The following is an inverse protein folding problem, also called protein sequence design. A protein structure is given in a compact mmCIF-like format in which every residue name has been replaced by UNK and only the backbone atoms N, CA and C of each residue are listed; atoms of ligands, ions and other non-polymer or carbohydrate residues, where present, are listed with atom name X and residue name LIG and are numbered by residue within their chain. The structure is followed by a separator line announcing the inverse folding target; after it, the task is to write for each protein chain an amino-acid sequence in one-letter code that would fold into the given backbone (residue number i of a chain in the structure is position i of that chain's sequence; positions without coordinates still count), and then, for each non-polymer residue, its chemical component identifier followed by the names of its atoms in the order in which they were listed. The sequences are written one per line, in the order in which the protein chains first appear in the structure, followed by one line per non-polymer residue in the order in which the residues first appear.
data_IF_661752024462
#
_entry.id   IF_661752024462
#
_cell.length_a   1.000
_cell.length_b   1.000
_cell.length_c   1.000
_cell.angle_alpha   90.00
_cell.angle_beta   90.00
_cell.angle_gamma   90.00
#
_symmetry.space_group_name_H-M   'P 1'
#
loop_
_entity.id
_entity.type
_entity.pdbx_description
1 polymer ?
#
# COMPACT_ATOMS: atom_id res chain seq x y z
N UNK A 1 -35.53 7.61 76.14
CA UNK A 1 -35.41 6.15 75.29
C UNK A 1 -36.49 6.30 73.98
N UNK A 2 -37.26 7.23 73.89
CA UNK A 2 -37.90 7.08 72.42
C UNK A 2 -37.23 7.66 71.45
N UNK A 3 -36.21 8.52 71.80
CA UNK A 3 -36.00 9.12 69.99
C UNK A 3 -34.99 8.43 69.65
N UNK A 4 -34.27 7.78 70.65
CA UNK A 4 -32.81 6.47 69.79
C UNK A 4 -33.60 5.68 68.95
N UNK A 5 -34.79 5.27 69.47
CA UNK A 5 -35.67 4.09 68.56
C UNK A 5 -36.40 4.82 66.83
N UNK A 6 -36.49 6.21 67.10
CA UNK A 6 -37.17 6.86 66.02
C UNK A 6 -35.59 7.29 64.79
N UNK A 7 -34.59 7.31 65.63
CA UNK A 7 -33.31 7.37 64.81
C UNK A 7 -32.71 6.53 63.90
N UNK A 8 -33.04 5.49 64.55
CA UNK A 8 -32.61 3.90 64.17
C UNK A 8 -34.05 3.55 62.52
N UNK A 9 -35.53 4.05 63.17
CA UNK A 9 -36.20 3.35 62.26
C UNK A 9 -35.71 4.37 60.93
N UNK A 10 -35.50 5.45 61.08
CA UNK A 10 -35.58 6.52 60.07
C UNK A 10 -34.22 6.07 59.30
N UNK A 11 -32.99 6.10 59.94
CA UNK A 11 -32.13 4.82 59.18
C UNK A 11 -32.30 3.64 58.78
N UNK A 12 -32.98 2.79 58.72
CA UNK A 12 -33.74 1.58 58.48
C UNK A 12 -34.63 2.45 57.08
N UNK A 13 -35.58 3.11 57.14
CA UNK A 13 -36.45 3.69 56.32
C UNK A 13 -35.25 4.45 55.03
N UNK A 14 -34.74 5.48 55.32
CA UNK A 14 -32.97 5.44 54.79
C UNK A 14 -32.67 4.64 53.65
N UNK A 15 -32.33 3.80 54.63
CA UNK A 15 -31.46 2.37 53.78
C UNK A 15 -32.46 1.47 52.89
N UNK A 16 -33.86 1.77 53.15
CA UNK A 16 -34.55 1.02 51.93
C UNK A 16 -34.65 1.99 51.05
N UNK A 17 -35.16 3.44 51.00
CA UNK A 17 -35.13 4.26 50.05
C UNK A 17 -34.01 4.28 49.05
N UNK A 18 -32.77 4.26 49.55
CA UNK A 18 -31.55 4.35 49.15
C UNK A 18 -31.50 2.67 47.92
N UNK A 19 -31.79 2.00 48.75
CA UNK A 19 -32.42 0.51 47.78
C UNK A 19 -32.97 0.65 46.69
N UNK A 20 -34.19 1.29 47.29
CA UNK A 20 -34.87 1.21 46.13
C UNK A 20 -34.73 2.41 44.75
N UNK A 21 -34.16 3.48 44.93
CA UNK A 21 -33.70 4.44 44.71
C UNK A 21 -32.29 3.97 43.31
N UNK A 22 -31.51 3.46 44.11
CA UNK A 22 -30.05 2.51 43.20
C UNK A 22 -31.09 1.56 42.53
N UNK A 23 -31.62 0.50 43.06
CA UNK A 23 -32.37 -0.30 42.81
C UNK A 23 -32.89 0.02 40.92
N UNK A 24 -33.45 0.92 40.90
CA UNK A 24 -34.67 1.70 39.90
C UNK A 24 -33.73 2.43 38.85
N UNK A 25 -32.51 2.96 39.59
CA UNK A 25 -30.93 3.81 38.65
C UNK A 25 -30.48 2.71 37.68
N UNK A 26 -30.30 2.06 38.26
CA UNK A 26 -29.42 0.12 37.84
C UNK A 26 -30.02 0.10 36.42
N UNK A 27 -31.67 -0.20 36.45
CA UNK A 27 -32.56 -0.69 35.59
C UNK A 27 -32.58 0.24 34.46
N UNK A 28 -32.37 1.60 34.87
CA UNK A 28 -32.20 3.04 33.58
C UNK A 28 -31.41 2.53 33.21
N UNK A 29 -30.23 2.66 33.93
CA UNK A 29 -28.60 2.37 33.11
C UNK A 29 -28.51 1.17 32.34
N UNK A 30 -29.56 0.25 32.77
CA UNK A 30 -29.66 -0.35 31.99
C UNK A 30 -29.82 -0.86 30.85
N UNK A 31 -30.98 0.14 30.59
CA UNK A 31 -31.84 0.21 29.48
C UNK A 31 -31.06 0.68 27.71
N UNK A 32 -30.64 2.04 28.88
CA UNK A 32 -29.39 3.25 28.62
C UNK A 32 -28.20 2.42 28.21
N UNK A 33 -27.84 1.19 28.73
CA UNK A 33 -26.41 0.54 28.06
C UNK A 33 -26.43 -0.32 27.15
N UNK A 34 -27.92 -0.95 26.72
CA UNK A 34 -28.08 -1.92 26.08
C UNK A 34 -28.36 -1.05 24.74
N UNK A 35 -29.22 0.29 24.75
CA UNK A 35 -29.57 1.33 23.64
C UNK A 35 -28.25 1.39 22.77
N UNK A 36 -27.24 1.89 23.52
CA UNK A 36 -25.58 2.07 23.15
C UNK A 36 -25.23 1.19 22.34
N UNK A 37 -25.22 -0.23 23.33
CA UNK A 37 -24.90 -1.24 22.86
C UNK A 37 -25.83 -1.66 21.08
N UNK A 38 -27.11 -1.09 21.02
CA UNK A 38 -27.84 -1.92 19.30
C UNK A 38 -26.95 -0.51 18.69
N UNK A 39 -27.22 0.58 19.23
CA UNK A 39 -26.23 1.94 18.12
C UNK A 39 -24.86 1.71 17.42
N UNK A 40 -23.81 1.25 18.30
CA UNK A 40 -22.40 0.83 18.47
C UNK A 40 -22.78 -0.58 17.15
N UNK A 41 -23.51 -1.19 16.66
CA UNK A 41 -23.99 -2.37 16.44
C UNK A 41 -24.39 -2.17 15.13
N UNK A 42 -25.09 -1.39 15.31
CA UNK A 42 -26.04 -0.48 13.89
C UNK A 42 -24.91 0.12 12.76
N UNK A 43 -23.92 0.81 14.00
CA UNK A 43 -22.38 1.83 13.13
C UNK A 43 -21.65 0.57 12.53
N UNK A 44 -21.42 -0.32 13.09
CA UNK A 44 -20.57 -1.41 12.82
C UNK A 44 -21.00 -1.82 11.67
N UNK A 45 -22.52 -1.88 11.12
CA UNK A 45 -22.94 -2.56 10.28
C UNK A 45 -22.99 -1.59 9.08
N UNK A 46 -23.25 -0.10 9.34
CA UNK A 46 -22.82 0.75 8.12
C UNK A 46 -21.81 0.91 8.13
N UNK A 47 -20.54 0.55 8.50
CA UNK A 47 -18.97 0.59 8.45
C UNK A 47 -18.54 -0.54 7.77
N UNK A 48 -19.35 -1.60 8.06
CA UNK A 48 -18.73 -2.95 7.32
C UNK A 48 -19.81 -2.95 5.60
N UNK A 49 -20.73 -2.27 5.82
CA UNK A 49 -21.58 -2.03 3.83
C UNK A 49 -20.41 -0.97 3.18
N UNK A 50 -20.23 0.12 3.79
CA UNK A 50 -19.06 0.63 3.55
C UNK A 50 -17.67 0.65 2.06
N UNK A 51 -17.44 -0.38 3.47
CA UNK A 51 -15.73 -1.35 3.56
C UNK A 51 -16.01 -1.95 2.51
N UNK A 52 -17.26 -2.67 2.18
CA UNK A 52 -17.31 -3.67 0.92
C UNK A 52 -17.74 -2.98 -0.04
N UNK A 53 -18.53 -2.17 -0.18
CA UNK A 53 -18.79 -1.10 -1.12
C UNK A 53 -17.62 -0.92 -1.66
N UNK A 54 -16.15 -0.09 -1.06
CA UNK A 54 -15.40 0.08 -1.51
C UNK A 54 -14.69 -0.64 -2.27
N UNK A 55 -14.21 -1.95 -1.19
CA UNK A 55 -13.75 -2.88 -1.00
C UNK A 55 -14.00 -3.85 -2.80
N UNK A 56 -15.29 -3.45 -3.62
CA UNK A 56 -15.99 -4.07 -4.45
C UNK A 56 -15.61 -3.17 -5.63
N UNK A 57 -15.43 -2.08 -5.20
CA UNK A 57 -15.04 -0.66 -6.43
C UNK A 57 -13.79 -1.14 -6.54
N UNK A 58 -12.10 -1.15 -5.50
CA UNK A 58 -11.18 -1.44 -6.06
C UNK A 58 -11.09 -2.48 -6.80
N UNK A 59 -11.62 -4.13 -6.60
CA UNK A 59 -11.42 -4.93 -7.63
C UNK A 59 -12.14 -4.57 -8.88
N UNK A 60 -13.04 -4.29 -8.94
CA UNK A 60 -13.63 -3.66 -10.56
C UNK A 60 -12.79 -2.45 -10.90
N UNK A 61 -11.65 -1.41 -10.30
CA UNK A 61 -10.94 -0.59 -10.59
C UNK A 61 -9.96 -2.04 -11.20
N UNK A 62 -9.19 -2.20 -10.64
CA UNK A 62 -8.20 -3.11 -10.87
C UNK A 62 -8.23 -4.03 -11.64
N UNK A 63 -9.62 -4.75 -12.26
CA UNK A 63 -10.13 -5.40 -13.18
C UNK A 63 -9.85 -4.66 -14.49
N UNK A 64 -10.65 -3.19 -14.51
CA UNK A 64 -10.67 -2.02 -15.54
C UNK A 64 -8.75 -2.25 -15.89
N UNK A 65 -8.33 -2.19 -15.24
CA UNK A 65 -7.07 -1.68 -15.10
C UNK A 65 -5.99 -2.91 -15.71
N UNK A 66 -6.53 -3.63 -15.64
CA UNK A 66 -5.84 -4.75 -16.23
C UNK A 66 -5.46 -4.93 -17.36
N UNK A 67 -3.70 -4.97 -17.70
CA UNK A 67 -3.61 -5.45 -18.99
C UNK A 67 -4.11 -5.99 -19.89
N UNK A 68 -4.36 -7.24 -19.70
CA UNK A 68 -5.00 -7.99 -20.56
C UNK A 68 -6.28 -7.46 -20.97
N UNK A 69 -7.07 -6.87 -20.06
CA UNK A 69 -8.37 -5.66 -20.61
C UNK A 69 -8.10 -4.75 -20.73
N UNK A 70 -7.61 -4.04 -20.95
CA UNK A 70 -7.34 -2.80 -22.23
C UNK A 70 -6.68 -3.28 -23.40
N UNK A 71 -6.20 -4.61 -23.79
CA UNK A 71 -6.00 -5.26 -24.63
C UNK A 71 -6.44 -5.61 -25.63
N UNK A 72 -7.81 -6.76 -24.49
CA UNK A 72 -8.74 -6.52 -25.35
C UNK A 72 -10.42 -5.34 -26.02
N UNK A 73 -10.30 -4.56 -25.02
CA UNK A 73 -10.79 -2.92 -25.61
C UNK A 73 -10.43 -2.38 -26.57
N UNK A 74 -8.95 -2.22 -26.20
CA UNK A 74 -7.73 -1.72 -27.59
C UNK A 74 -8.45 -2.20 -29.01
N UNK A 75 -8.70 -3.97 -29.18
CA UNK A 75 -8.68 -4.40 -30.10
C UNK A 75 -10.53 -4.30 -30.42
N UNK A 76 -10.94 -4.04 -29.85
CA UNK A 76 -12.74 -3.64 -29.84
C UNK A 76 -12.78 -2.31 -30.76
N UNK A 77 -12.09 -1.35 -30.16
CA UNK A 77 -11.84 0.18 -30.33
C UNK A 77 -11.28 0.27 -31.93
N UNK A 78 -10.54 -1.20 -32.20
CA UNK A 78 -9.76 -0.98 -33.22
C UNK A 78 -8.14 -0.24 -33.06
N UNK A 79 -7.86 0.07 -31.82
CA UNK A 79 -6.58 0.83 -31.30
C UNK A 79 -5.28 -0.54 -31.31
N UNK A 80 -4.10 -0.37 -31.73
CA UNK A 80 -3.19 -1.38 -31.76
C UNK A 80 -1.99 -0.72 -31.50
N UNK A 81 -1.06 -1.20 -31.97
CA UNK A 81 0.79 -0.85 -31.32
C UNK A 81 0.59 0.13 -32.33
N UNK A 82 1.00 1.38 -32.13
CA UNK A 82 1.20 2.32 -32.76
C UNK A 82 2.54 1.89 -33.88
N UNK A 83 1.92 2.06 -35.29
CA UNK A 83 2.98 1.97 -36.37
C UNK A 83 4.57 2.47 -36.44
N UNK A 84 5.32 2.23 -36.57
CA UNK A 84 6.82 2.97 -36.62
C UNK A 84 6.48 4.33 -37.87
N UNK A 85 6.47 5.62 -36.82
CA UNK A 85 6.34 7.00 -37.84
C UNK A 85 4.99 7.37 -37.34
N UNK A 86 3.96 7.04 -36.67
CA UNK A 86 2.80 7.25 -35.61
C UNK A 86 3.42 7.73 -34.52
N UNK A 87 4.44 7.93 -33.94
CA UNK A 87 4.65 8.37 -32.63
C UNK A 87 5.30 9.57 -32.70
N UNK A 88 5.07 11.15 -32.28
CA UNK A 88 5.10 11.75 -32.79
C UNK A 88 5.75 12.53 -30.99
N UNK A 89 7.50 13.08 -31.32
CA UNK A 89 7.85 13.18 -29.90
C UNK A 89 7.33 15.25 -29.82
N UNK A 90 7.19 15.67 -28.91
CA UNK A 90 6.72 16.98 -28.59
C UNK A 90 8.05 17.71 -27.60
N UNK A 91 8.67 18.71 -28.16
CA UNK A 91 9.31 19.73 -27.43
C UNK A 91 8.89 20.36 -26.01
N UNK A 92 9.64 20.69 -25.86
CA UNK A 92 9.46 21.53 -23.80
C UNK A 92 8.19 23.06 -24.62
N UNK A 93 8.42 23.20 -25.58
CA UNK A 93 7.46 24.33 -26.03
C UNK A 93 6.70 23.76 -26.83
N UNK A 94 5.77 22.32 -26.68
CA UNK A 94 4.77 22.30 -27.74
C UNK A 94 4.87 21.93 -29.00
N UNK A 95 6.23 22.48 -29.90
CA UNK A 95 6.21 22.18 -31.00
C UNK A 95 6.26 20.46 -31.44
N UNK A 96 5.78 20.39 -32.29
CA UNK A 96 6.01 18.94 -32.73
C UNK A 96 7.23 18.24 -33.17
N UNK A 97 8.40 17.98 -32.87
CA UNK A 97 9.39 17.61 -33.72
C UNK A 97 9.42 16.63 -34.85
N UNK A 98 9.03 16.86 -35.87
CA UNK A 98 9.07 16.02 -37.24
C UNK A 98 10.21 15.15 -37.07
N UNK A 99 9.65 13.88 -38.07
CA UNK A 99 10.61 12.78 -38.08
C UNK A 99 12.10 12.84 -38.46
N UNK A 100 12.57 13.53 -38.80
CA UNK A 100 13.87 13.80 -39.67
C UNK A 100 15.01 14.46 -38.83
N UNK A 101 15.04 14.39 -37.48
CA UNK A 101 16.36 14.95 -36.72
C UNK A 101 16.55 13.51 -35.87
N UNK A 102 15.82 12.82 -35.05
CA UNK A 102 15.50 11.83 -34.20
C UNK A 102 16.29 10.54 -34.74
N UNK A 103 15.69 10.05 -36.02
CA UNK A 103 15.84 8.86 -36.38
C UNK A 103 17.89 8.66 -36.31
N UNK A 104 18.30 10.04 -36.93
CA UNK A 104 20.02 9.91 -37.16
C UNK A 104 20.27 9.80 -35.69
N UNK A 105 19.85 10.75 -34.59
CA UNK A 105 20.60 10.51 -33.00
C UNK A 105 20.50 8.86 -32.78
N UNK A 106 19.33 8.12 -33.41
CA UNK A 106 19.47 6.71 -32.52
C UNK A 106 20.46 5.74 -33.49
N UNK A 107 20.35 6.06 -34.87
CA UNK A 107 21.17 5.40 -35.63
C UNK A 107 23.13 5.77 -35.57
N UNK A 108 23.24 7.25 -35.04
CA UNK A 108 24.47 7.52 -34.59
C UNK A 108 25.10 6.50 -33.28
N UNK A 109 23.64 6.43 -32.67
CA UNK A 109 24.28 5.61 -31.04
C UNK A 109 23.93 4.25 -31.19
N UNK A 110 23.41 3.76 -31.96
CA UNK A 110 23.55 2.64 -32.26
C UNK A 110 25.02 2.35 -33.09
N UNK A 111 25.49 2.81 -34.14
CA UNK A 111 26.41 2.65 -34.95
C UNK A 111 27.96 2.98 -33.87
N UNK A 112 27.86 3.54 -33.29
CA UNK A 112 28.99 4.31 -31.82
C UNK A 112 29.09 2.62 -31.27
N UNK A 113 28.21 2.42 -30.78
CA UNK A 113 27.65 0.79 -29.78
C UNK A 113 28.54 -0.39 -31.07
N UNK A 114 28.47 -0.69 -31.64
CA UNK A 114 28.60 -1.56 -33.01
C UNK A 114 30.10 -1.46 -33.33
N UNK A 115 30.44 -0.13 -33.09
CA UNK A 115 32.05 -0.02 -33.64
C UNK A 115 32.84 0.22 -32.12
N UNK A 116 32.13 -0.07 -30.89
CA UNK A 116 32.95 -0.18 -29.94
C UNK A 116 32.58 -1.94 -29.83
N UNK A 117 31.84 -2.68 -29.77
CA UNK A 117 32.22 -4.31 -29.98
C UNK A 117 32.97 -4.85 -30.91
N UNK A 118 32.92 -4.25 -32.28
CA UNK A 118 34.24 -4.31 -33.73
C UNK A 118 35.21 -4.01 -32.79
N UNK A 119 35.53 -3.23 -32.13
CA UNK A 119 37.15 -2.54 -31.72
C UNK A 119 37.54 -3.70 -30.10
N UNK A 120 36.37 -4.25 -29.47
CA UNK A 120 36.76 -5.36 -28.65
C UNK A 120 36.93 -6.66 -29.10
N UNK A 121 36.68 -7.03 -30.63
CA UNK A 121 36.79 -8.57 -30.40
C UNK A 121 38.44 -8.04 -31.32
N UNK A 122 39.18 -7.23 -31.72
CA UNK A 122 40.50 -7.39 -31.78
C UNK A 122 41.48 -8.23 -30.71
N UNK A 123 42.05 -9.22 -30.17
CA UNK A 123 42.77 -9.42 -29.56
C UNK A 123 44.37 -9.65 -29.90
N UNK A 124 45.28 -8.62 -29.52
CA UNK A 124 46.67 -9.05 -29.58
C UNK A 124 47.35 -10.14 -28.79
N UNK A 125 47.90 -11.35 -29.31
CA UNK A 125 48.82 -12.58 -29.02
C UNK A 125 49.99 -12.12 -28.26
N UNK A 126 50.23 -12.75 -27.17
CA UNK A 126 51.32 -13.18 -26.64
C UNK A 126 51.74 -12.96 -25.22
N UNK A 127 51.98 -13.35 -24.17
CA UNK A 127 53.00 -14.34 -24.00
C UNK A 127 53.37 -14.70 -22.41
N UNK A 128 53.54 -15.89 -22.19
CA UNK A 128 53.34 -16.55 -20.90
C UNK A 128 54.49 -16.42 -19.78
N UNK A 129 54.31 -16.32 -18.87
CA UNK A 129 55.49 -16.61 -17.40
C UNK A 129 55.14 -15.80 -16.54
N UNK A 130 55.34 -15.96 -15.14
CA UNK A 130 55.58 -17.28 -14.57
C UNK A 130 54.69 -17.18 -12.75
N UNK A 131 54.66 -18.18 -12.46
CA UNK A 131 54.72 -18.69 -10.93
C UNK A 131 53.93 -17.37 -9.79
N UNK A 132 53.33 -18.41 -8.82
CA UNK A 132 53.50 -19.02 -7.69
C UNK A 132 53.89 -17.83 -6.54
N UNK A 133 52.94 -17.68 -5.41
CA UNK A 133 53.00 -17.49 -4.20
C UNK A 133 51.87 -17.06 -3.55
N UNK A 134 51.21 -16.39 -2.69
CA UNK A 134 51.23 -17.44 -1.35
C UNK A 134 49.92 -17.69 -1.02
N UNK A 135 49.72 -18.77 -0.64
CA UNK A 135 48.53 -18.72 0.12
C UNK A 135 48.69 -18.51 1.19
N UNK A 136 47.55 -17.55 2.12
CA UNK A 136 46.91 -17.95 3.66
C UNK A 136 46.28 -16.55 3.88
N UNK A 137 45.18 -16.57 5.54
CA UNK A 137 45.00 -15.92 5.87
C UNK A 137 43.86 -15.36 5.73
N UNK A 138 42.47 -15.64 5.62
CA UNK A 138 40.90 -15.48 5.70
C UNK A 138 41.07 -14.72 7.46
N UNK A 139 40.37 -13.48 8.16
CA UNK A 139 39.69 -13.30 9.06
C UNK A 139 38.33 -13.24 8.94
N UNK A 140 37.45 -13.40 9.75
CA UNK A 140 36.30 -13.20 9.10
C UNK A 140 35.78 -11.68 10.18
N UNK A 141 34.83 -11.26 9.47
CA UNK A 141 33.98 -10.58 10.90
C UNK A 141 32.20 -10.49 11.13
N UNK A 142 32.21 -10.84 11.86
CA UNK A 142 31.27 -9.89 13.01
C UNK A 142 29.34 -10.07 12.05
N UNK A 143 28.83 -10.79 12.84
CA UNK A 143 27.44 -10.71 13.58
C UNK A 143 27.13 -9.15 13.84
N UNK A 144 26.08 -8.70 12.91
CA UNK A 144 24.90 -7.49 13.21
C UNK A 144 23.58 -8.21 13.92
N UNK A 145 23.41 -7.53 15.04
CA UNK A 145 22.41 -7.60 15.96
C UNK A 145 21.07 -6.88 15.53
N UNK A 146 20.01 -6.61 15.57
CA UNK A 146 18.58 -6.29 15.02
C UNK A 146 18.58 -4.80 15.40
N UNK A 147 17.49 -4.09 14.75
CA UNK A 147 17.13 -3.13 14.75
C UNK A 147 15.67 -2.98 15.36
N UNK A 148 15.30 -1.96 16.45
CA UNK A 148 14.54 -2.02 17.36
C UNK A 148 13.75 -0.79 16.81
N UNK A 149 12.76 -0.56 16.32
CA UNK A 149 12.01 0.51 16.94
C UNK A 149 10.29 0.69 15.69
#
# INVERSE_FOLDING_TARGET
MSSMSREWAFSMAFSLLLMLVFGMGLVWLNIERVDMAYEITRLQGEIDQATALSAKLEVERDTLITPGRLRELAVQFGLGPAKSGQIRWVGESGESIGDTKAADAVQARGNVANAAEKAASAKPKGGQRADKAAKAARPAPDTQAPYEN
#
